data_IF_089526378129
#
_entry.id   IF_089526378129
#
_cell.length_a   1.000
_cell.length_b   1.000
_cell.length_c   1.000
_cell.angle_alpha   90.00
_cell.angle_beta   90.00
_cell.angle_gamma   90.00
#
_symmetry.space_group_name_H-M   'P 1'
#
loop_
_entity.id
_entity.type
_entity.pdbx_description
1 polymer ?
#
# COMPACT_ATOMS: atom_id res chain seq x y z
N UNK A 1 -6.37 -24.02 -14.48
CA UNK A 1 -5.53 -24.21 -14.47
C UNK A 1 -5.37 -24.45 -12.80
N UNK A 2 -3.99 -25.45 -12.51
CA UNK A 2 -3.96 -25.19 -11.04
C UNK A 2 -2.95 -24.32 -10.90
N UNK A 3 -2.84 -23.83 -8.99
CA UNK A 3 -2.49 -23.14 -8.56
C UNK A 3 -1.98 -23.30 -6.92
N UNK A 4 -0.80 -23.20 -6.40
CA UNK A 4 -0.77 -23.46 -5.22
C UNK A 4 -1.51 -21.96 -4.70
N UNK A 5 -2.06 -21.58 -3.51
CA UNK A 5 -2.34 -20.12 -2.70
C UNK A 5 -2.39 -19.92 -1.50
N UNK A 6 -2.12 -19.17 -0.70
CA UNK A 6 -2.44 -19.26 0.77
C UNK A 6 -4.02 -18.52 1.09
N UNK A 7 -4.59 -19.41 1.37
CA UNK A 7 -6.37 -19.16 1.79
C UNK A 7 -6.58 -18.77 3.23
N UNK A 8 -7.47 -18.16 3.61
CA UNK A 8 -8.18 -17.57 4.79
C UNK A 8 -9.11 -18.01 4.73
N UNK A 9 -9.19 -18.85 5.53
CA UNK A 9 -10.65 -19.49 6.10
C UNK A 9 -11.92 -18.92 6.81
N UNK A 10 -11.10 -17.98 7.45
CA UNK A 10 -12.35 -17.15 8.38
C UNK A 10 -11.49 -16.30 9.18
N UNK A 11 -12.33 -14.90 9.87
CA UNK A 11 -11.41 -14.66 10.66
C UNK A 11 -10.78 -14.78 11.92
N UNK A 12 -9.63 -14.43 12.37
CA UNK A 12 -8.62 -15.26 12.88
C UNK A 12 -8.15 -16.72 13.28
N UNK A 13 -8.39 -16.89 12.13
CA UNK A 13 -7.22 -18.20 11.63
C UNK A 13 -5.67 -17.85 11.00
N UNK A 14 -5.12 -18.94 10.92
CA UNK A 14 -3.77 -18.69 9.85
C UNK A 14 -4.45 -18.97 8.28
N UNK A 15 -3.00 -18.67 7.59
CA UNK A 15 -3.26 -18.97 6.22
C UNK A 15 -2.77 -20.06 5.97
N UNK A 16 -3.73 -20.53 5.41
CA UNK A 16 -3.73 -22.24 4.74
C UNK A 16 -3.11 -22.34 3.40
N UNK A 17 -1.14 -23.08 2.84
CA UNK A 17 -1.60 -22.90 1.67
C UNK A 17 -2.34 -23.89 0.82
N UNK A 18 -2.38 -24.50 -0.25
CA UNK A 18 -3.38 -25.28 -0.75
C UNK A 18 -3.38 -25.28 -2.31
N UNK A 19 -3.82 -26.33 -2.92
CA UNK A 19 -3.76 -26.58 -4.29
C UNK A 19 -5.44 -26.00 -4.40
N UNK A 20 -5.56 -25.24 -5.46
CA UNK A 20 -6.91 -24.52 -6.37
C UNK A 20 -6.65 -24.35 -7.66
N UNK A 21 -8.16 -24.57 -8.19
CA UNK A 21 -8.48 -24.10 -9.67
C UNK A 21 -8.69 -22.99 -10.17
N UNK A 22 -8.37 -22.82 -11.21
CA UNK A 22 -7.99 -21.26 -11.74
C UNK A 22 -8.99 -21.26 -13.17
N UNK A 23 -10.07 -20.32 -13.74
CA UNK A 23 -10.51 -20.42 -14.75
C UNK A 23 -9.88 -19.92 -15.51
N UNK A 24 -9.99 -20.31 -17.02
CA UNK A 24 -9.25 -19.62 -18.29
C UNK A 24 -9.96 -17.79 -18.61
N UNK A 25 -8.74 -17.50 -19.05
CA UNK A 25 -9.20 -15.85 -18.86
C UNK A 25 -10.00 -15.32 -19.80
N UNK A 26 -11.01 -14.69 -19.46
CA UNK A 26 -12.24 -14.53 -20.23
C UNK A 26 -12.03 -13.09 -21.09
N UNK A 27 -12.88 -12.28 -21.82
CA UNK A 27 -12.20 -10.73 -22.34
C UNK A 27 -11.89 -10.02 -21.39
N UNK A 28 -10.98 -9.10 -22.05
CA UNK A 28 -10.23 -8.04 -20.93
C UNK A 28 -9.03 -8.89 -19.64
N UNK A 29 -9.24 -10.12 -19.50
CA UNK A 29 -8.82 -10.83 -18.06
C UNK A 29 -7.41 -11.66 -18.97
N UNK A 30 -6.35 -11.99 -17.78
CA UNK A 30 -4.96 -11.85 -18.12
C UNK A 30 -4.43 -12.89 -17.00
N UNK A 31 -3.79 -13.86 -17.28
CA UNK A 31 -3.16 -14.86 -16.52
C UNK A 31 -1.50 -14.31 -16.14
N UNK A 32 -1.45 -14.16 -14.89
CA UNK A 32 0.18 -13.58 -14.10
C UNK A 32 0.41 -14.83 -13.79
N UNK A 33 1.78 -15.05 -13.76
CA UNK A 33 2.81 -15.62 -13.05
C UNK A 33 3.39 -15.23 -11.90
N UNK A 34 3.24 -15.30 -10.78
CA UNK A 34 3.84 -14.28 -9.91
C UNK A 34 4.89 -14.57 -9.41
N UNK A 35 5.99 -13.81 -9.47
CA UNK A 35 7.18 -13.78 -9.33
C UNK A 35 7.99 -13.88 -8.04
N UNK A 36 7.25 -12.34 -7.37
CA UNK A 36 7.45 -11.84 -6.13
C UNK A 36 5.53 -10.98 -5.43
N UNK A 37 5.58 -11.11 -4.50
CA UNK A 37 4.50 -10.40 -3.58
C UNK A 37 4.99 -9.65 -2.31
N UNK A 38 4.23 -9.21 -1.96
CA UNK A 38 4.58 -8.50 -0.84
C UNK A 38 3.86 -8.16 0.40
N UNK A 39 4.32 -8.45 1.62
CA UNK A 39 3.52 -8.79 2.51
C UNK A 39 3.33 -7.35 3.34
N UNK A 40 1.99 -7.30 3.56
CA UNK A 40 0.94 -5.64 4.04
C UNK A 40 0.38 -5.70 5.22
N UNK A 41 0.39 -4.97 6.34
CA UNK A 41 -0.40 -4.73 7.15
C UNK A 41 -1.97 -4.41 6.51
N UNK A 42 -2.32 -4.61 5.19
CA UNK A 42 -3.65 -4.60 5.06
C UNK A 42 -4.07 -6.06 5.03
N UNK A 43 -3.38 -6.77 4.65
CA UNK A 43 -3.48 -8.43 4.72
C UNK A 43 -3.91 -9.15 6.21
N UNK A 44 -3.01 -8.48 7.01
CA UNK A 44 -3.64 -8.66 8.44
C UNK A 44 -4.24 -7.91 8.92
N UNK A 45 -4.85 -6.78 8.28
CA UNK A 45 -6.43 -6.77 9.06
C UNK A 45 -7.61 -7.15 8.41
N UNK A 46 -7.64 -8.38 7.06
CA UNK A 46 -8.63 -9.24 6.76
C UNK A 46 -8.37 -10.15 7.48
N UNK A 47 -7.16 -10.45 8.23
CA UNK A 47 -6.92 -11.47 9.22
C UNK A 47 -7.83 -11.31 10.50
N UNK A 48 -7.52 -10.25 11.03
CA UNK A 48 -7.59 -9.60 12.33
C UNK A 48 -9.40 -9.28 12.57
N UNK A 49 -10.01 -9.23 11.36
CA UNK A 49 -11.14 -8.57 11.24
C UNK A 49 -11.60 -6.82 11.24
N UNK A 50 -10.50 -6.26 11.12
CA UNK A 50 -10.28 -5.18 11.13
C UNK A 50 -11.34 -4.34 9.53
N UNK A 51 -11.18 -5.33 8.57
CA UNK A 51 -11.04 -5.28 6.89
C UNK A 51 -12.06 -6.68 6.79
N UNK A 52 -13.41 -6.13 6.69
CA UNK A 52 -14.22 -7.49 6.63
C UNK A 52 -14.20 -7.90 5.31
N UNK A 53 -14.16 -9.21 4.87
CA UNK A 53 -14.07 -9.50 3.34
C UNK A 53 -15.61 -9.99 3.24
N UNK A 54 -16.11 -9.89 2.26
CA UNK A 54 -17.54 -10.04 1.90
C UNK A 54 -18.26 -11.83 1.34
N UNK A 55 -16.46 -12.49 1.74
CA UNK A 55 -16.91 -13.90 1.48
C UNK A 55 -15.62 -14.33 1.77
N UNK A 56 -15.59 -16.21 2.73
CA UNK A 56 -14.41 -16.50 3.03
C UNK A 56 -14.89 -17.61 2.71
N UNK A 57 -13.80 -18.84 2.08
CA UNK A 57 -12.16 -18.59 2.48
C UNK A 57 -12.12 -17.58 0.87
N UNK A 58 -10.33 -16.87 1.02
CA UNK A 58 -10.26 -15.75 0.28
C UNK A 58 -8.68 -16.37 0.06
N UNK A 59 -8.16 -15.30 -1.33
CA UNK A 59 -6.43 -15.81 -1.55
C UNK A 59 -6.18 -14.13 -1.27
N UNK A 60 -5.22 -14.00 -0.13
CA UNK A 60 -4.42 -12.68 0.11
C UNK A 60 -3.69 -12.19 -1.02
N UNK A 61 -3.14 -10.68 0.05
CA UNK A 61 -2.34 -10.49 -0.83
C UNK A 61 -2.79 -9.69 -1.84
N UNK A 62 -2.02 -8.35 -2.12
CA UNK A 62 -2.65 -7.39 -3.34
C UNK A 62 -1.51 -6.45 -3.91
N UNK A 63 -0.37 -6.77 -2.91
CA UNK A 63 1.23 -6.69 -3.76
C UNK A 63 1.71 -7.35 -4.37
N UNK A 64 1.97 -7.16 -5.64
CA UNK A 64 2.64 -8.30 -6.43
C UNK A 64 3.39 -7.71 -8.39
N UNK A 65 4.06 -9.03 -8.53
CA UNK A 65 5.02 -9.02 -9.50
C UNK A 65 4.81 -10.15 -10.14
N UNK A 66 4.83 -9.79 -11.54
CA UNK A 66 4.98 -11.21 -11.87
C UNK A 66 5.05 -11.04 -13.86
N UNK A 67 4.85 -12.81 -14.16
CA UNK A 67 4.79 -12.27 -15.87
C UNK A 67 3.52 -12.52 -16.50
N UNK A 68 3.20 -12.20 -17.45
CA UNK A 68 2.02 -12.27 -18.48
C UNK A 68 2.24 -13.59 -19.00
N UNK A 69 1.25 -14.60 -18.50
CA UNK A 69 1.53 -16.37 -19.21
C UNK A 69 0.54 -16.32 -20.30
N UNK A 70 -0.55 -15.90 -19.88
CA UNK A 70 -1.80 -16.27 -21.02
C UNK A 70 -2.97 -15.04 -21.18
N UNK A 71 -3.88 -14.85 -22.41
CA UNK A 71 -4.21 -13.44 -22.48
C UNK A 71 -5.78 -13.92 -22.51
N UNK A 72 -6.59 -13.33 -22.33
CA UNK A 72 -8.00 -13.08 -22.78
C UNK A 72 -8.21 -12.46 -24.53
N UNK A 73 -9.30 -12.81 -24.62
CA UNK A 73 -9.67 -12.14 -26.15
C UNK A 73 -9.85 -10.12 -25.07
N UNK A 74 -9.74 -9.18 -26.63
CA UNK A 74 -9.54 -8.01 -26.09
C UNK A 74 -8.41 -7.24 -25.04
N UNK A 75 -7.54 -8.28 -25.15
CA UNK A 75 -6.09 -7.44 -24.34
C UNK A 75 -5.84 -6.93 -25.28
N UNK A 76 -5.11 -5.88 -25.07
CA UNK A 76 -4.08 -4.70 -26.16
C UNK A 76 -3.20 -4.12 -24.65
N UNK A 77 -2.98 -3.86 -24.33
CA UNK A 77 -2.26 -3.61 -23.24
C UNK A 77 -0.73 -4.65 -22.70
N UNK A 78 -1.00 -5.60 -22.88
CA UNK A 78 0.02 -6.67 -22.32
C UNK A 78 -0.09 -7.92 -23.23
N UNK A 79 1.16 -8.84 -23.61
CA UNK A 79 1.19 -10.03 -23.89
C UNK A 79 1.97 -11.08 -23.34
N UNK A 80 1.62 -12.16 -23.55
CA UNK A 80 2.89 -13.50 -22.91
C UNK A 80 4.21 -13.19 -22.81
N UNK A 81 4.74 -13.15 -21.83
CA UNK A 81 6.18 -12.59 -21.64
C UNK A 81 6.85 -11.26 -21.29
N UNK A 82 5.18 -10.48 -21.20
CA UNK A 82 5.64 -9.25 -20.81
C UNK A 82 5.28 -9.53 -18.82
N UNK A 83 6.92 -8.59 -18.28
CA UNK A 83 7.10 -8.13 -16.96
C UNK A 83 5.54 -7.00 -16.78
N UNK A 84 5.14 -7.34 -15.33
CA UNK A 84 3.72 -6.47 -14.90
C UNK A 84 4.01 -6.28 -13.26
N UNK A 85 3.54 -4.66 -13.23
CA UNK A 85 3.19 -4.73 -11.20
C UNK A 85 1.79 -4.93 -11.48
N UNK A 86 1.09 -5.04 -10.26
CA UNK A 86 -0.13 -5.36 -10.10
C UNK A 86 -1.10 -4.57 -9.09
N UNK A 87 -1.79 -3.40 -9.67
CA UNK A 87 -2.50 -2.49 -8.90
C UNK A 87 -3.76 -3.08 -8.25
N UNK A 88 -3.60 -2.99 -7.22
CA UNK A 88 -5.09 -3.68 -6.55
C UNK A 88 -6.21 -2.33 -6.68
N UNK A 89 -5.63 -1.31 -6.96
CA UNK A 89 -7.13 -0.33 -7.93
C UNK A 89 -6.77 -0.46 -9.27
N UNK A 90 -7.97 -1.58 -10.59
CA UNK A 90 -7.91 -0.93 -12.02
C UNK A 90 -8.14 -0.02 -12.22
N UNK A 91 -7.25 0.34 -13.55
CA UNK A 91 -7.35 1.81 -14.34
C UNK A 91 -8.05 1.64 -15.43
N UNK A 92 -8.83 1.69 -15.58
CA UNK A 92 -9.98 1.55 -16.87
C UNK A 92 -9.45 2.90 -17.59
N UNK A 93 -9.61 3.85 -17.28
CA UNK A 93 -8.43 5.02 -18.55
C UNK A 93 -10.08 5.53 -19.01
N UNK A 94 -11.18 4.96 -18.76
CA UNK A 94 -12.39 5.37 -19.59
C UNK A 94 -13.63 6.61 -18.12
N UNK A 95 -13.63 5.99 -16.86
CA UNK A 95 -14.60 6.38 -16.20
C UNK A 95 -14.11 7.95 -15.98
N UNK A 96 -15.14 8.61 -15.12
CA UNK A 96 -14.73 10.08 -15.07
C UNK A 96 -13.97 10.31 -14.30
N UNK A 97 -13.42 9.39 -13.49
CA UNK A 97 -12.25 9.41 -12.36
C UNK A 97 -10.66 9.27 -13.06
N UNK A 98 -10.89 8.17 -14.16
CA UNK A 98 -9.73 8.26 -14.92
C UNK A 98 -9.42 9.40 -15.65
N UNK A 99 -10.45 9.82 -16.87
CA UNK A 99 -10.26 11.08 -17.45
C UNK A 99 -9.97 11.94 -16.72
N UNK A 100 -10.74 12.50 -15.47
CA UNK A 100 -10.14 13.41 -14.75
C UNK A 100 -8.48 13.39 -14.13
N UNK A 101 -7.91 12.45 -13.93
CA UNK A 101 -6.37 12.47 -13.67
C UNK A 101 -6.78 12.09 -11.84
N UNK A 102 -7.93 11.54 -11.76
CA UNK A 102 -7.98 10.74 -10.43
C UNK A 102 -8.19 8.52 -10.50
N UNK A 103 -7.52 8.59 -11.13
CA UNK A 103 -7.37 6.73 -11.22
C UNK A 103 -7.73 6.51 -10.04
N UNK A 104 -7.10 6.50 -9.24
CA UNK A 104 -7.75 5.38 -7.84
C UNK A 104 -8.93 5.61 -7.31
N UNK A 105 -10.07 6.63 -7.65
CA UNK A 105 -10.89 6.48 -7.75
C UNK A 105 -11.53 6.04 -8.90
N UNK A 106 -11.29 4.96 -9.54
CA UNK A 106 -11.45 4.33 -11.02
C UNK A 106 -12.84 3.44 -10.53
N UNK A 107 -14.25 3.67 -11.02
CA UNK A 107 -15.47 3.24 -11.16
C UNK A 107 -15.24 1.24 -10.76
N UNK A 108 -14.24 0.80 -11.11
CA UNK A 108 -13.90 -0.38 -11.29
C UNK A 108 -13.09 -1.04 -10.05
N UNK A 109 -12.29 0.14 -9.55
CA UNK A 109 -11.65 -0.18 -7.83
C UNK A 109 -12.47 0.10 -6.90
N UNK A 110 -13.61 0.78 -7.32
CA UNK A 110 -15.09 1.20 -6.21
C UNK A 110 -15.39 -0.50 -5.85
N UNK A 111 -15.15 -1.31 -6.54
CA UNK A 111 -15.08 -2.87 -6.08
C UNK A 111 -14.50 -3.70 -5.37
N UNK A 112 -13.70 -2.74 -4.62
CA UNK A 112 -12.36 -3.34 -3.84
C UNK A 112 -12.69 -4.22 -2.56
N UNK A 113 -14.10 -3.78 -2.02
CA UNK A 113 -14.87 -4.08 -0.84
C UNK A 113 -16.11 -5.17 -1.39
N UNK A 114 -16.17 -4.93 -2.72
CA UNK A 114 -17.58 -5.90 -2.90
C UNK A 114 -17.50 -7.03 -3.53
N UNK A 115 -16.04 -7.92 -3.08
CA UNK A 115 -16.59 -9.28 -3.25
C UNK A 115 -15.62 -10.18 -3.62
N UNK A 116 -14.09 -9.73 -3.48
CA UNK A 116 -13.14 -10.99 -4.29
C UNK A 116 -13.38 -11.18 -5.37
N UNK A 117 -14.17 -10.55 -6.53
CA UNK A 117 -15.00 -11.72 -7.64
C UNK A 117 -13.96 -10.64 -8.72
N UNK A 118 -13.90 -11.25 -9.90
CA UNK A 118 -13.70 -10.43 -11.15
C UNK A 118 -14.30 -9.37 -11.53
N UNK A 119 -13.87 -8.73 -12.22
CA UNK A 119 -14.59 -7.41 -12.52
C UNK A 119 -16.21 -7.28 -12.93
N UNK A 120 -16.43 -8.63 -13.71
CA UNK A 120 -17.79 -8.86 -14.34
C UNK A 120 -18.54 -9.57 -13.10
N UNK A 121 -18.10 -9.87 -12.09
CA UNK A 121 -18.85 -10.00 -10.57
C UNK A 121 -18.86 -12.06 -10.77
N UNK A 122 -18.04 -12.05 -11.33
CA UNK A 122 -17.75 -14.00 -11.41
C UNK A 122 -16.79 -14.24 -10.21
N UNK A 123 -16.95 -15.29 -10.05
CA UNK A 123 -16.27 -16.23 -9.18
C UNK A 123 -14.75 -16.91 -10.61
N UNK A 124 -14.00 -16.92 -10.31
CA UNK A 124 -12.76 -16.85 -10.79
C UNK A 124 -11.59 -18.27 -10.53
N UNK A 125 -12.12 -18.41 -9.40
CA UNK A 125 -10.84 -19.26 -8.71
C UNK A 125 -11.86 -19.96 -7.84
N UNK A 126 -11.07 -21.40 -7.29
CA UNK A 126 -11.87 -22.78 -6.87
C UNK A 126 -11.16 -23.43 -5.62
N UNK A 127 -11.21 -23.63 -4.88
CA UNK A 127 -11.33 -24.88 -4.21
C UNK A 127 -12.05 -25.93 -3.83
N UNK A 128 -11.66 -26.66 -4.91
CA UNK A 128 -12.91 -28.10 -5.21
C UNK A 128 -14.64 -27.29 -5.60
N UNK A 129 -15.36 -27.71 -4.71
CA UNK A 129 -16.92 -26.95 -5.49
C UNK A 129 -16.90 -25.55 -4.77
N UNK A 130 -16.19 -24.82 -4.15
CA UNK A 130 -15.72 -24.01 -3.14
C UNK A 130 -15.50 -22.72 -3.90
N UNK A 131 -16.22 -21.59 -4.16
CA UNK A 131 -15.53 -20.38 -4.38
C UNK A 131 -14.76 -19.38 -3.68
N UNK A 132 -13.89 -19.16 -4.32
CA UNK A 132 -12.72 -18.48 -3.45
C UNK A 132 -13.05 -16.67 -3.95
N UNK A 133 -13.18 -16.02 -2.77
CA UNK A 133 -12.93 -14.52 -3.06
C UNK A 133 -11.39 -14.11 -3.02
N UNK A 134 -11.15 -12.87 -3.57
CA UNK A 134 -9.29 -12.67 -3.77
C UNK A 134 -9.33 -11.22 -3.18
N UNK A 135 -8.09 -10.96 -2.18
CA UNK A 135 -8.29 -9.70 -2.26
C UNK A 135 -8.17 -8.96 -2.98
N UNK A 136 -8.49 -7.25 -2.63
CA UNK A 136 -8.65 -6.51 -4.00
C UNK A 136 -8.30 -6.81 -5.48
N UNK A 137 -9.48 -7.44 -5.67
CA UNK A 137 -9.48 -8.68 -7.16
C UNK A 137 -8.11 -9.18 -7.52
N UNK A 138 -6.94 -9.20 -6.68
CA UNK A 138 -5.83 -9.87 -7.04
C UNK A 138 -6.00 -11.09 -6.58
N UNK A 139 -5.48 -10.92 -5.30
CA UNK A 139 -5.04 -12.60 -4.52
C UNK A 139 -3.24 -13.17 -4.49
N UNK A 140 -2.96 -12.32 -4.29
CA UNK A 140 -1.41 -11.90 -4.56
C UNK A 140 -0.43 -13.20 -4.33
N UNK A 141 -1.14 -14.02 -3.26
CA UNK A 141 -0.51 -15.01 -2.54
C UNK A 141 -0.89 -16.18 -3.60
N UNK A 142 -0.46 -16.15 -4.48
CA UNK A 142 -0.94 -17.71 -5.19
C UNK A 142 0.67 -17.08 -6.65
N UNK A 143 0.39 -19.15 -7.09
CA UNK A 143 1.48 -19.13 -8.21
C UNK A 143 1.02 -18.64 -9.15
N UNK A 144 -0.15 -18.88 -9.31
CA UNK A 144 -0.54 -17.83 -11.14
C UNK A 144 -1.79 -17.12 -10.47
N UNK A 145 -2.61 -16.25 -11.17
CA UNK A 145 -3.75 -15.58 -10.25
C UNK A 145 -4.09 -14.79 -12.28
N UNK A 146 -5.39 -15.25 -11.86
CA UNK A 146 -6.75 -14.55 -13.38
C UNK A 146 -6.94 -12.95 -12.45
N UNK A 147 -6.66 -11.93 -13.80
CA UNK A 147 -6.94 -10.56 -13.37
C UNK A 147 -7.55 -10.02 -14.39
N UNK A 148 -8.13 -8.90 -13.95
CA UNK A 148 -8.21 -7.99 -15.32
C UNK A 148 -7.04 -7.17 -15.67
N UNK A 149 -6.92 -6.96 -17.13
CA UNK A 149 -5.79 -6.30 -17.64
C UNK A 149 -5.52 -4.85 -17.00
N UNK A 150 -6.90 -4.35 -16.45
CA UNK A 150 -7.08 -2.75 -15.61
C UNK A 150 -6.21 -3.09 -14.61
N UNK A 151 -6.02 -3.93 -13.98
CA UNK A 151 -5.64 -4.20 -12.60
C UNK A 151 -3.85 -4.53 -13.05
N UNK A 152 -3.17 -4.72 -14.24
CA UNK A 152 -1.43 -4.72 -14.48
C UNK A 152 -1.15 -3.31 -15.31
N UNK A 153 -0.06 -3.23 -14.72
CA UNK A 153 1.00 -2.10 -15.46
C UNK A 153 2.22 -2.42 -15.75
N UNK A 154 2.85 -2.56 -17.43
CA UNK A 154 3.85 -3.11 -17.91
C UNK A 154 4.54 -2.94 -17.19
N UNK A 155 5.91 -3.02 -16.76
CA UNK A 155 7.54 -2.50 -16.53
C UNK A 155 8.71 -3.03 -17.78
N UNK A 156 9.65 -2.47 -17.43
CA UNK A 156 10.89 -3.03 -17.84
C UNK A 156 11.48 -4.36 -17.73
N UNK A 157 11.69 -5.52 -18.75
CA UNK A 157 11.73 -6.76 -17.71
C UNK A 157 13.04 -6.89 -17.41
N UNK A 158 14.01 -6.13 -17.40
CA UNK A 158 15.34 -6.29 -16.56
C UNK A 158 15.07 -5.73 -14.96
N UNK A 159 14.10 -5.33 -15.17
CA UNK A 159 13.84 -4.56 -13.02
C UNK A 159 13.75 -5.75 -12.38
N UNK A 160 14.04 -6.17 -11.13
CA UNK A 160 14.15 -6.51 -10.07
C UNK A 160 12.87 -6.72 -9.57
N UNK A 161 12.44 -8.16 -9.49
CA UNK A 161 11.29 -8.57 -8.98
C UNK A 161 10.35 -8.14 -7.90
N UNK A 162 11.31 -7.94 -6.89
CA UNK A 162 10.79 -7.12 -5.45
C UNK A 162 10.54 -5.44 -5.70
N UNK A 163 11.54 -5.16 -6.44
CA UNK A 163 11.29 -3.69 -6.97
C UNK A 163 10.01 -3.47 -7.56
N UNK A 164 9.89 -4.49 -8.21
CA UNK A 164 8.44 -4.19 -9.06
C UNK A 164 6.80 -4.43 -8.68
N UNK A 165 7.23 -5.22 -7.23
CA UNK A 165 5.79 -6.41 -6.49
C UNK A 165 5.96 -4.76 -5.33
N UNK A 166 7.37 -4.06 -4.91
CA UNK A 166 6.68 -3.09 -3.70
C UNK A 166 6.45 -1.88 -4.04
N UNK A 167 6.38 -1.33 -5.19
CA UNK A 167 5.90 -0.15 -6.21
C UNK A 167 4.34 -0.21 -6.17
N UNK A 168 3.61 -1.47 -6.23
CA UNK A 168 2.05 -2.06 -6.92
C UNK A 168 1.20 -1.46 -5.82
N UNK A 169 1.87 -0.95 -4.23
CA UNK A 169 1.12 -0.76 -3.25
C UNK A 169 2.02 0.06 -2.14
N UNK A 170 2.75 -0.45 -1.30
CA UNK A 170 3.54 0.68 -0.07
C UNK A 170 4.11 1.34 -0.51
N UNK A 171 5.13 1.51 -1.66
CA UNK A 171 6.19 2.52 -2.07
C UNK A 171 5.36 3.79 -2.65
N UNK A 172 4.03 2.93 -3.67
CA UNK A 172 3.55 4.45 -4.23
C UNK A 172 2.24 5.08 -2.97
N UNK A 173 1.60 4.34 -2.16
CA UNK A 173 1.10 4.68 -1.19
C UNK A 173 1.72 5.95 -0.16
N UNK A 174 3.23 5.53 -0.19
CA UNK A 174 3.62 6.36 0.87
C UNK A 174 4.34 7.66 0.54
N UNK A 175 5.14 7.50 -1.29
CA UNK A 175 5.62 8.78 -1.59
C UNK A 175 4.69 9.38 -2.49
N UNK A 176 3.65 8.84 -2.65
CA UNK A 176 1.92 9.84 -2.77
C UNK A 176 1.41 10.49 -1.99
N UNK A 177 1.25 9.69 -0.82
CA UNK A 177 1.13 10.62 0.43
C UNK A 177 1.81 11.81 0.85
N UNK A 178 2.74 11.80 0.86
CA UNK A 178 3.78 12.94 0.63
C UNK A 178 3.64 14.14 -0.23
N UNK A 179 3.96 13.40 -1.57
CA UNK A 179 3.88 14.15 -2.94
C UNK A 179 2.70 14.48 -3.52
N UNK A 180 1.69 13.68 -3.77
CA UNK A 180 0.48 13.79 -4.20
C UNK A 180 -0.67 14.79 -3.22
N UNK A 181 -0.82 13.94 -2.03
CA UNK A 181 -1.79 14.24 -1.18
C UNK A 181 -1.48 15.48 -0.16
N UNK A 182 -0.32 15.39 0.83
CA UNK A 182 0.48 16.05 1.15
C UNK A 182 1.18 17.37 0.56
N UNK A 183 1.22 17.20 -1.06
CA UNK A 183 1.66 18.02 -1.80
C UNK A 183 3.02 18.73 -1.10
N UNK A 184 4.05 18.01 -0.41
CA UNK A 184 5.14 18.41 -0.15
C UNK A 184 6.10 19.76 -0.73
N UNK A 185 6.32 21.05 -0.11
CA UNK A 185 7.18 21.53 -1.38
C UNK A 185 8.30 22.09 -0.99
N UNK A 186 9.39 22.30 -1.65
CA UNK A 186 10.87 22.55 -0.59
C UNK A 186 10.77 23.77 0.37
N UNK A 187 11.49 23.13 1.11
CA UNK A 187 11.38 23.94 2.84
C UNK A 187 10.81 23.55 3.87
N UNK A 188 9.75 22.67 3.30
CA UNK A 188 8.55 21.61 4.38
C UNK A 188 9.20 21.55 5.74
N UNK A 189 9.10 21.27 6.84
CA UNK A 189 8.77 20.38 7.99
C UNK A 189 7.67 19.54 7.91
N UNK A 190 7.76 18.22 7.76
CA UNK A 190 6.63 17.15 7.35
C UNK A 190 7.69 16.33 8.62
N UNK A 191 6.26 15.53 9.11
CA UNK A 191 6.35 14.63 10.66
C UNK A 191 5.70 13.51 9.98
N UNK A 192 5.97 12.60 9.75
CA UNK A 192 5.88 10.83 9.33
C UNK A 192 5.54 9.97 10.45
N UNK A 193 4.36 9.67 10.61
CA UNK A 193 3.61 8.69 12.04
C UNK A 193 3.36 7.25 11.92
N UNK A 194 4.41 6.43 12.29
CA UNK A 194 4.45 5.09 11.71
C UNK A 194 4.99 5.05 10.68
N UNK A 195 6.80 4.06 11.20
CA UNK A 195 7.65 4.03 10.01
C UNK A 195 7.57 2.83 9.76
N UNK A 196 6.64 2.19 9.27
CA UNK A 196 6.01 0.69 8.38
C UNK A 196 6.49 1.01 6.98
N UNK A 197 5.68 -0.18 6.43
CA UNK A 197 6.67 0.49 4.32
C UNK A 197 5.47 1.05 4.08
N UNK A 198 4.85 2.07 4.41
CA UNK A 198 3.83 3.28 3.72
C UNK A 198 4.86 4.02 4.58
N UNK A 199 5.08 4.17 5.64
CA UNK A 199 5.98 5.39 6.32
C UNK A 199 6.80 5.90 6.13
N UNK A 200 7.89 4.58 5.73
CA UNK A 200 9.26 4.84 5.31
C UNK A 200 9.84 5.40 3.72
N UNK A 201 8.51 5.27 2.87
CA UNK A 201 8.46 6.00 1.56
C UNK A 201 7.90 7.14 1.80
N UNK A 202 6.70 7.39 2.52
CA UNK A 202 6.65 9.28 2.75
C UNK A 202 7.27 9.66 3.29
N UNK A 203 8.74 9.18 4.00
CA UNK A 203 10.08 9.83 4.44
C UNK A 203 10.75 9.72 3.37
N UNK A 204 10.93 9.12 2.18
CA UNK A 204 11.96 8.91 0.80
C UNK A 204 11.34 10.04 -0.23
N UNK A 205 9.69 9.95 0.05
CA UNK A 205 8.83 11.05 -0.85
C UNK A 205 9.05 12.41 -0.64
N UNK A 206 8.89 12.46 1.23
CA UNK A 206 8.93 14.14 1.50
C UNK A 206 10.45 14.60 0.72
N UNK A 207 11.54 13.91 1.12
CA UNK A 207 12.92 14.24 0.86
C UNK A 207 13.33 14.54 -0.56
N UNK A 208 12.56 13.59 -1.24
CA UNK A 208 12.77 13.96 -2.79
C UNK A 208 11.45 14.96 -3.34
N UNK A 209 10.71 15.27 -2.45
CA UNK A 209 9.76 16.82 -2.82
C UNK A 209 10.73 18.08 -2.23
N UNK A 210 11.88 18.08 -1.28
CA UNK A 210 12.78 19.12 -1.27
C UNK A 210 12.43 19.09 0.32
N UNK A 211 11.90 18.41 1.29
CA UNK A 211 11.41 19.17 2.57
C UNK A 211 12.39 19.58 2.73
N UNK A 212 12.24 20.24 4.00
CA UNK A 212 14.07 20.73 4.79
C UNK A 212 14.31 20.16 6.04
N UNK A 213 12.94 19.51 6.72
CA UNK A 213 13.01 18.90 7.25
C UNK A 213 12.33 17.14 7.61
N UNK A 214 12.08 16.18 7.84
CA UNK A 214 11.64 15.36 7.47
C UNK A 214 12.03 14.52 8.85
N UNK A 215 10.85 14.57 9.76
CA UNK A 215 10.29 14.16 10.91
C UNK A 215 9.68 12.65 11.36
N UNK A 216 10.78 11.70 11.43
CA UNK A 216 9.92 10.14 11.51
C UNK A 216 9.67 10.04 13.05
N UNK A 217 8.14 9.58 13.32
CA UNK A 217 7.85 9.05 14.50
C UNK A 217 7.36 7.59 14.40
N UNK A 218 8.26 7.10 15.49
CA UNK A 218 7.73 5.10 15.32
C UNK A 218 8.38 4.86 16.93
N UNK A 219 7.21 3.47 17.98
CA UNK A 219 7.89 3.05 18.86
C UNK A 219 9.04 2.48 18.95
N UNK A 220 9.27 1.56 17.86
CA UNK A 220 10.11 0.75 17.89
C UNK A 220 11.36 1.27 17.15
N UNK A 221 12.66 1.14 17.82
CA UNK A 221 13.71 1.90 17.96
C UNK A 221 14.16 1.95 16.07
N UNK A 222 14.34 -0.13 15.98
CA UNK A 222 14.78 -0.30 14.67
C UNK A 222 14.46 0.26 13.65
N UNK A 223 12.65 0.84 13.59
CA UNK A 223 11.84 1.67 12.56
C UNK A 223 12.74 3.05 12.81
N UNK A 224 13.17 3.86 13.61
CA UNK A 224 13.53 4.79 13.72
C UNK A 224 14.98 5.27 13.22
N UNK A 225 15.94 4.03 13.62
CA UNK A 225 17.16 3.81 12.28
C UNK A 225 16.97 3.95 11.18
N UNK A 226 16.03 2.85 11.25
CA UNK A 226 15.89 2.69 9.50
C UNK A 226 15.49 3.74 8.87
N UNK A 227 14.52 4.65 9.11
CA UNK A 227 13.86 6.16 9.25
C UNK A 227 15.25 7.15 8.57
N UNK A 228 16.32 7.14 9.17
CA UNK A 228 17.33 7.95 9.09
C UNK A 228 18.06 7.16 7.85
N UNK A 229 18.09 6.16 7.63
CA UNK A 229 18.77 6.00 5.90
C UNK A 229 17.86 5.83 5.05
N UNK A 230 16.68 6.62 5.49
CA UNK A 230 15.94 6.99 4.01
C UNK A 230 15.33 8.16 4.08
N UNK A 231 15.86 9.52 4.62
CA UNK A 231 16.26 10.24 4.77
C UNK A 231 15.48 11.41 6.10
N UNK A 232 15.06 10.47 7.01
CA UNK A 232 14.74 11.55 8.05
C UNK A 232 15.66 12.23 8.59
N UNK A 233 15.78 13.32 9.19
CA UNK A 233 16.71 14.50 9.96
C UNK A 233 16.72 14.21 11.30
N UNK A 234 15.39 14.32 11.84
CA UNK A 234 14.99 13.36 13.23
C UNK A 234 14.19 12.50 13.45
N UNK A 235 14.36 11.72 14.53
CA UNK A 235 13.29 10.54 14.88
C UNK A 235 12.99 10.53 16.44
N UNK A 236 12.04 10.43 17.02
CA UNK A 236 10.99 10.43 18.16
C UNK A 236 10.44 8.78 18.43
N UNK A 237 9.90 8.69 19.95
CA UNK A 237 9.05 7.52 20.03
C UNK A 237 7.98 7.86 20.11
N UNK A 238 7.46 9.18 19.83
CA UNK A 238 5.81 8.93 19.90
C UNK A 238 5.86 10.99 19.79
N UNK A 239 4.72 11.37 19.36
CA UNK A 239 4.38 12.20 19.21
C UNK A 239 4.13 13.96 20.23
N UNK A 240 3.65 12.92 21.33
CA UNK A 240 3.93 13.80 22.87
C UNK A 240 5.76 14.07 22.78
N UNK A 241 6.20 13.49 22.53
CA UNK A 241 7.89 13.56 22.41
C UNK A 241 8.38 14.24 21.77
N UNK A 242 7.50 14.25 20.25
CA UNK A 242 8.19 15.31 19.32
C UNK A 242 7.89 16.64 19.71
N UNK A 243 7.00 16.83 20.42
CA UNK A 243 6.29 18.25 19.96
C UNK A 243 7.09 19.39 20.56
N UNK A 244 7.77 19.45 21.57
CA UNK A 244 8.66 20.29 22.53
C UNK A 244 9.57 20.66 21.29
N UNK A 245 10.92 19.08 20.66
CA UNK A 245 12.04 19.80 20.44
C UNK A 245 11.02 20.28 18.74
N UNK A 246 10.15 19.85 18.16
CA UNK A 246 9.47 20.34 16.98
C UNK A 246 9.70 21.77 17.12
N UNK A 247 8.85 22.11 18.03
CA UNK A 247 8.08 23.38 17.95
C UNK A 247 9.72 24.35 18.17
N UNK A 248 10.74 24.19 19.13
CA UNK A 248 12.37 24.32 19.06
C UNK A 248 12.69 24.32 17.84
N UNK A 249 12.33 23.15 16.88
CA UNK A 249 13.81 23.45 15.83
C UNK A 249 12.49 24.21 14.63
N UNK A 250 11.05 24.77 15.09
CA UNK A 250 10.61 25.33 13.84
C UNK A 250 9.98 27.12 14.70
N UNK A 251 10.87 26.91 15.88
CA UNK A 251 10.73 28.32 15.91
C UNK A 251 8.83 28.72 16.83
N UNK A 252 8.76 27.33 16.95
CA UNK A 252 6.60 27.28 17.50
C UNK A 252 5.85 27.59 15.66
N UNK A 253 6.31 27.70 14.55
CA UNK A 253 5.73 27.55 13.23
C UNK A 253 5.06 26.16 13.09
N UNK A 254 5.95 24.47 13.97
CA UNK A 254 5.09 23.25 14.17
C UNK A 254 5.51 22.57 12.46
N UNK A 255 4.95 21.62 11.83
CA UNK A 255 4.92 20.76 11.03
C UNK A 255 3.90 21.77 9.91
N UNK A 256 4.32 21.67 8.15
CA UNK A 256 3.58 22.22 7.86
C UNK A 256 2.59 20.89 7.24
N UNK A 257 3.34 19.34 7.47
CA UNK A 257 2.57 18.63 6.64
C UNK A 257 3.01 17.23 7.43
N UNK A 258 2.12 16.65 8.28
CA UNK A 258 2.05 15.42 9.20
C UNK A 258 0.88 14.56 8.26
N UNK A 259 1.87 13.25 8.46
CA UNK A 259 1.08 11.89 7.64
C UNK A 259 0.98 10.69 8.40
N UNK A 260 -0.02 10.38 8.56
CA UNK A 260 -0.53 9.19 9.63
C UNK A 260 -0.43 8.13 8.54
N UNK A 261 0.67 7.36 9.03
CA UNK A 261 0.89 5.96 8.51
C UNK A 261 0.92 4.31 9.78
N UNK A 262 0.50 4.81 10.91
CA UNK A 262 0.37 3.59 11.47
C UNK A 262 0.21 2.53 11.20
N UNK A 263 -0.02 1.08 11.86
CA UNK A 263 -0.49 -0.57 11.14
C UNK A 263 -2.01 -0.23 11.39
N UNK A 264 -2.29 0.48 12.74
CA UNK A 264 -3.61 0.63 12.58
C UNK A 264 -4.17 1.82 12.99
N UNK A 265 -5.27 2.45 12.07
CA UNK A 265 -5.75 4.03 12.77
C UNK A 265 -6.39 4.25 13.49
N UNK A 266 -6.23 4.61 14.75
CA UNK A 266 -7.17 5.24 15.64
C UNK A 266 -8.00 6.61 15.45
N UNK A 267 -8.93 7.07 15.91
CA UNK A 267 -9.41 8.14 15.85
C UNK A 267 -8.44 8.98 16.96
N UNK A 268 -8.29 8.69 18.12
CA UNK A 268 -8.04 9.24 18.78
C UNK A 268 -6.05 9.72 18.81
N UNK A 269 -6.05 9.69 17.42
CA UNK A 269 -4.56 10.29 17.08
C UNK A 269 -4.07 11.40 16.03
N UNK A 270 -5.86 11.45 15.73
CA UNK A 270 -6.13 13.05 14.77
C UNK A 270 -5.96 14.14 15.55
N UNK A 271 -5.92 14.28 16.75
CA UNK A 271 -5.74 15.17 17.76
C UNK A 271 -4.77 15.74 17.99
N UNK A 272 -4.05 14.63 18.39
CA UNK A 272 -2.62 14.86 18.56
C UNK A 272 -1.74 15.13 17.44
N UNK A 273 -1.91 14.34 16.50
CA UNK A 273 -1.19 15.20 14.71
C UNK A 273 -1.86 16.33 14.46
N UNK A 274 -3.15 17.23 14.81
CA UNK A 274 -3.67 18.64 14.28
C UNK A 274 -2.70 19.43 15.45
N UNK A 275 -2.63 18.97 16.94
CA UNK A 275 -1.68 19.60 17.90
C UNK A 275 -0.29 20.42 16.95
N UNK A 276 0.60 19.44 16.46
CA UNK A 276 1.76 19.36 15.78
C UNK A 276 2.13 19.82 14.30
N UNK A 277 0.42 20.60 13.90
CA UNK A 277 0.37 20.93 12.49
C UNK A 277 0.32 22.18 12.71
N UNK A 278 0.98 22.92 11.87
CA UNK A 278 1.23 24.27 11.62
C UNK A 278 -0.63 24.63 11.32
N UNK A 279 -0.03 26.10 11.29
CA UNK A 279 -1.28 26.93 10.68
C UNK A 279 -1.35 26.81 9.28
N UNK A 280 -2.35 26.58 9.05
CA UNK A 280 -2.70 26.37 7.58
C UNK A 280 -2.40 25.03 7.02
N UNK A 281 -1.09 24.13 7.83
CA UNK A 281 -0.63 22.77 7.65
C UNK A 281 -1.86 21.56 7.31
N UNK A 282 -1.57 20.79 6.85
CA UNK A 282 -2.53 19.90 6.47
C UNK A 282 -2.02 18.40 7.63
N UNK A 283 -2.67 17.41 7.64
CA UNK A 283 -2.31 16.35 7.78
C UNK A 283 -3.20 15.37 7.20
N UNK A 284 -2.84 14.62 6.88
CA UNK A 284 -2.83 13.35 5.65
C UNK A 284 -2.79 11.81 6.76
N UNK A 285 -4.24 11.47 6.01
CA UNK A 285 -4.37 9.92 7.12
C UNK A 285 -4.27 8.87 5.85
N UNK A 286 -3.55 8.02 6.10
CA UNK A 286 -3.01 7.40 5.34
C UNK A 286 -3.64 5.68 5.89
N UNK A 287 -2.90 5.51 7.01
CA UNK A 287 -3.63 4.37 7.31
C UNK A 287 -4.69 3.67 7.35
N UNK A 288 -5.46 2.84 7.33
CA UNK A 288 -6.29 2.23 7.60
C UNK A 288 -6.88 1.74 8.93
N UNK A 289 -7.96 2.20 9.21
CA UNK A 289 -8.61 1.85 10.44
C UNK A 289 -9.70 1.10 10.60
N UNK A 290 -9.91 0.06 11.65
CA UNK A 290 -11.00 -0.75 11.62
C UNK A 290 -12.26 -0.36 11.17
N UNK A 291 -13.42 -1.22 9.90
CA UNK A 291 -14.21 -0.38 9.85
C UNK A 291 -15.15 -0.48 10.85
N UNK A 292 -15.06 -1.10 12.15
CA UNK A 292 -16.08 -0.87 13.10
C UNK A 292 -15.83 -0.09 13.92
N UNK A 293 -14.57 1.22 13.92
CA UNK A 293 -14.37 2.06 14.20
C UNK A 293 -14.32 3.65 13.47
N UNK A 294 -15.12 4.24 13.53
CA UNK A 294 -15.70 5.20 12.46
C UNK A 294 -15.35 6.66 13.42
N UNK A 295 -15.24 6.77 14.71
CA UNK A 295 -14.95 8.03 15.39
C UNK A 295 -13.87 8.56 15.45
N UNK A 296 -13.63 9.82 15.24
CA UNK A 296 -12.40 10.70 15.46
C UNK A 296 -12.90 11.87 15.85
N UNK A 297 -12.12 12.24 17.45
CA UNK A 297 -12.10 13.83 17.96
C UNK A 297 -11.40 14.56 17.45
N UNK A 298 -11.63 15.89 17.56
CA UNK A 298 -11.12 17.13 17.20
C UNK A 298 -11.56 18.24 17.90
N UNK A 299 -10.60 19.14 18.02
CA UNK A 299 -10.54 20.69 18.76
C UNK A 299 -11.29 21.56 17.45
N UNK A 300 -12.66 21.46 17.04
CA UNK A 300 -13.16 21.82 15.84
C UNK A 300 -12.98 23.32 16.16
N UNK A 301 -12.71 24.39 17.00
CA UNK A 301 -12.43 25.66 17.14
C UNK A 301 -11.01 26.03 17.17
N UNK A 302 -10.25 25.26 17.24
CA UNK A 302 -8.76 25.39 16.64
C UNK A 302 -8.51 25.03 15.38
N UNK A 303 -9.05 23.92 15.06
CA UNK A 303 -9.23 23.69 13.69
C UNK A 303 -9.54 24.37 12.49
N UNK A 304 -10.91 25.14 13.13
CA UNK A 304 -11.13 26.07 12.36
C UNK A 304 -10.29 27.46 12.41
N UNK A 305 -9.67 28.11 13.10
CA UNK A 305 -9.14 29.26 13.92
C UNK A 305 -7.91 29.01 13.04
N UNK A 306 -7.18 27.81 13.17
CA UNK A 306 -6.10 27.89 12.67
C UNK A 306 -5.83 27.48 11.14
N UNK A 307 -6.60 27.71 10.43
CA UNK A 307 -7.24 26.86 9.03
C UNK A 307 -6.56 25.95 8.55
N UNK A 308 -6.95 24.62 9.47
CA UNK A 308 -5.79 23.53 9.13
C UNK A 308 -6.73 22.75 8.33
N UNK A 309 -6.04 21.56 7.83
CA UNK A 309 -6.87 20.58 6.82
C UNK A 309 -6.51 19.50 7.77
N UNK A 310 -7.59 18.15 6.83
CA UNK A 310 -7.67 17.31 7.54
C UNK A 310 -7.26 16.35 5.88
N UNK A 311 -6.69 15.53 5.10
CA UNK A 311 -7.14 14.92 3.76
C UNK A 311 -7.10 13.24 3.56
N UNK A 312 -7.73 12.77 3.69
CA UNK A 312 -7.90 10.98 3.39
C UNK A 312 -7.00 10.70 2.00
N UNK A 313 -5.82 9.79 2.25
CA UNK A 313 -5.38 9.08 1.26
C UNK A 313 -5.21 7.44 0.52
N UNK A 314 -5.91 7.30 -0.06
CA UNK A 314 -5.76 6.18 -0.98
C UNK A 314 -5.33 5.66 -1.62
N UNK A 315 -4.19 4.85 -1.58
CA UNK A 315 -2.91 4.44 -2.56
C UNK A 315 -1.87 5.77 -2.94
N UNK A 316 -1.53 6.39 -1.99
CA UNK A 316 -1.39 8.04 -2.73
C UNK A 316 -1.61 8.95 -3.10
N UNK A 317 -2.94 8.64 -3.29
CA UNK A 317 -3.61 9.99 -4.36
C UNK A 317 -2.95 9.76 -5.71
N UNK A 318 -2.56 8.93 -5.68
CA UNK A 318 -1.84 9.08 -7.12
C UNK A 318 -2.42 8.42 -8.74
N UNK A 319 -1.92 7.81 -9.79
CA UNK A 319 -1.96 7.27 -10.87
C UNK A 319 -1.22 6.42 -11.14
N UNK A 320 -1.71 4.80 -10.63
CA UNK A 320 -1.14 3.60 -10.69
C UNK A 320 -0.39 3.54 -12.08
N UNK A 321 -1.34 3.52 -13.45
CA UNK A 321 -0.35 3.72 -14.30
C UNK A 321 0.95 4.91 -14.95
N UNK A 322 0.89 5.79 -14.08
CA UNK A 322 1.70 6.82 -14.37
C UNK A 322 2.80 6.90 -13.08
N UNK A 323 2.34 6.36 -11.94
CA UNK A 323 3.37 6.41 -10.73
C UNK A 323 4.34 5.46 -11.03
N UNK A 324 4.05 4.06 -11.03
CA UNK A 324 4.59 2.76 -10.86
C UNK A 324 5.84 3.01 -11.74
N UNK A 325 5.77 3.17 -13.56
CA UNK A 325 6.63 3.35 -14.39
C UNK A 325 7.75 4.49 -13.72
N UNK A 326 7.07 5.81 -13.48
CA UNK A 326 8.00 6.81 -12.53
C UNK A 326 8.83 6.28 -11.57
N UNK A 327 8.14 6.12 -10.54
CA UNK A 327 8.76 5.11 -9.31
C UNK A 327 10.14 4.27 -9.41
N UNK A 328 9.11 3.44 -10.64
CA UNK A 328 10.97 2.53 -10.82
C UNK A 328 12.06 3.36 -11.71
N UNK A 329 11.59 4.60 -12.66
CA UNK A 329 12.57 4.81 -13.39
C UNK A 329 13.31 5.65 -11.90
N UNK A 330 12.66 6.45 -10.74
CA UNK A 330 13.37 6.73 -9.98
C UNK A 330 14.70 5.61 -8.71
N UNK A 331 14.01 4.63 -8.52
CA UNK A 331 14.83 3.61 -8.50
C UNK A 331 16.06 3.57 -9.30
N UNK A 332 15.56 3.37 -10.86
CA UNK A 332 16.80 3.06 -11.86
C UNK A 332 17.98 3.79 -11.36
N UNK A 333 17.49 4.93 -11.32
CA UNK A 333 18.42 6.51 -11.46
C UNK A 333 18.94 6.44 -9.87
N UNK A 334 18.96 5.80 -8.92
CA UNK A 334 19.30 5.70 -7.20
C UNK A 334 18.51 6.51 -6.45
N UNK A 335 17.19 7.38 -7.34
CA UNK A 335 17.05 8.15 -6.16
C UNK A 335 15.89 7.93 -5.29
N UNK A 336 15.14 6.82 -5.82
CA UNK A 336 14.54 5.76 -4.45
C UNK A 336 15.14 4.47 -3.88
N UNK A 337 15.08 4.19 -2.85
CA UNK A 337 16.11 3.01 -2.05
C UNK A 337 14.47 2.09 -2.42
N UNK A 338 15.00 0.73 -3.05
CA UNK A 338 13.84 0.09 -3.10
C UNK A 338 14.90 -1.53 -2.28
N UNK A 339 15.45 -1.50 -2.60
CA UNK A 339 16.48 -2.82 -2.04
C UNK A 339 16.23 -2.93 -0.98
N UNK A 340 17.03 -1.72 -0.46
CA UNK A 340 16.90 -1.60 0.95
C UNK A 340 15.70 -2.07 2.20
N UNK A 341 14.36 -1.62 1.44
CA UNK A 341 13.14 -1.86 2.29
C UNK A 341 12.83 -3.76 2.12
N UNK A 342 13.33 -4.33 1.82
CA UNK A 342 13.40 -5.84 1.77
C UNK A 342 14.57 -5.61 3.00
N UNK A 343 13.65 -6.78 4.07
CA UNK A 343 14.83 -6.82 5.13
C UNK A 343 14.68 -8.15 5.30
N UNK A 344 13.25 -8.91 4.80
CA UNK A 344 13.28 -10.93 5.00
C UNK A 344 12.60 -11.43 3.70
N UNK A 345 12.58 -12.49 3.11
CA UNK A 345 12.42 -13.12 2.39
C UNK A 345 11.63 -14.43 2.87
N UNK A 346 10.54 -15.02 2.05
CA UNK A 346 9.63 -16.09 2.86
C UNK A 346 9.20 -16.87 1.60
N UNK A 347 8.86 -17.99 1.53
CA UNK A 347 7.74 -18.97 0.67
C UNK A 347 6.78 -18.98 1.27
N UNK A 348 6.05 -19.75 -0.01
CA UNK A 348 4.89 -19.33 0.35
C UNK A 348 3.96 -19.93 1.91
N UNK A 349 4.66 -21.13 2.23
CA UNK A 349 4.69 -21.60 3.09
C UNK A 349 5.43 -21.00 4.55
N UNK A 350 6.33 -20.14 4.27
CA UNK A 350 6.06 -19.10 5.51
C UNK A 350 5.42 -18.13 6.03
N UNK A 351 4.43 -17.99 4.88
CA UNK A 351 3.32 -16.68 5.06
C UNK A 351 3.30 -16.68 6.80
N UNK A 352 2.93 -17.42 7.12
CA UNK A 352 2.34 -16.95 8.57
C UNK A 352 3.50 -16.68 9.85
N UNK A 353 4.70 -16.86 9.24
CA UNK A 353 6.00 -16.56 9.82
C UNK A 353 6.15 -14.83 9.82
N UNK A 354 6.31 -15.05 8.43
CA UNK A 354 6.03 -13.58 7.69
C UNK A 354 5.39 -12.53 8.72
N UNK A 355 3.84 -12.99 8.85
CA UNK A 355 3.01 -11.62 9.27
C UNK A 355 3.86 -12.07 10.88
N UNK A 356 4.23 -13.12 11.42
CA UNK A 356 4.75 -13.24 13.09
C UNK A 356 5.21 -12.07 12.87
N UNK A 357 6.96 -11.91 12.41
CA UNK A 357 7.86 -11.09 12.30
C UNK A 357 7.49 -9.71 12.25
N UNK A 358 6.17 -9.54 11.21
CA UNK A 358 5.71 -8.30 10.96
C UNK A 358 5.17 -7.53 12.17
N UNK A 359 4.25 -8.18 13.39
CA UNK A 359 3.66 -8.18 14.27
C UNK A 359 4.76 -7.75 15.41
N UNK A 360 6.12 -8.66 15.40
CA UNK A 360 6.96 -8.70 16.26
C UNK A 360 7.94 -7.49 15.58
N UNK A 361 7.67 -6.58 14.63
CA UNK A 361 8.29 -5.64 14.39
C UNK A 361 9.75 -5.26 13.52
N UNK A 362 9.97 -7.23 13.28
CA UNK A 362 11.62 -7.39 12.85
C UNK A 362 11.66 -7.13 11.67
N UNK A 363 11.01 -6.66 10.83
CA UNK A 363 10.90 -6.25 9.34
C UNK A 363 10.63 -4.63 9.06
N UNK A 364 10.63 -3.96 7.90
CA UNK A 364 9.73 -2.96 7.37
C UNK A 364 9.43 -3.62 6.09
N UNK A 365 9.76 -4.35 5.36
CA UNK A 365 9.48 -4.93 4.53
C UNK A 365 9.18 -6.49 4.46
N UNK A 366 8.66 -6.99 4.41
CA UNK A 366 8.59 -8.63 4.30
C UNK A 366 8.36 -9.11 2.63
N UNK A 367 8.73 -9.99 1.44
CA UNK A 367 8.32 -10.36 0.22
C UNK A 367 8.39 -12.12 0.07
N UNK A 368 7.19 -13.02 -0.22
CA UNK A 368 7.47 -13.95 -0.93
C UNK A 368 7.65 -13.78 -2.10
N UNK A 369 8.38 -14.88 -1.99
CA UNK A 369 9.00 -15.47 -3.43
C UNK A 369 8.77 -16.40 -4.38
N UNK A 370 8.07 -16.75 -5.71
CA UNK A 370 7.75 -17.73 -5.78
C UNK A 370 8.76 -18.29 -7.15
N UNK A 371 8.76 -19.52 -7.43
CA UNK A 371 9.75 -20.16 -8.40
C UNK A 371 9.67 -20.00 -10.11
#
# INVERSE_FOLDING_TARGET
MKSRAALLWGIGEEWKVDEIDIDGPGPGEVVVKTKVAGMCHSDEHVVTGDMLMPHYPCIGGHEGAGEIVEVGANVTSVQPGDHVSMSFIPSCGRCKWCVSGKSILCDLGAKLFDVGMMTDGRMAHHHGSTDLARMCQLGTFADYLLVSEDAVVKVEPDLPWHAVALVSCGVSTGYGSAVHRAEVEPGDTVVVVGIGGIGINAVQGARIAGAKRVIAIDPVEFKREKAMEFGATHTFSSMEEAAGPLAEITWGEMANKVILTPGVMKGEMIQPALDITAKGGTCVVTAVASMLEGEASLNSFMFAMMNKEIKGCLFGSGNPRADIPALLSMYREGLLKLDELVTRTYTLEEINQGYQDMRDGKNIRGVITFD
#
